data_IF_462732521020
#
_entry.id   IF_462732521020
#
_cell.length_a   1.000
_cell.length_b   1.000
_cell.length_c   1.000
_cell.angle_alpha   90.00
_cell.angle_beta   90.00
_cell.angle_gamma   90.00
#
_symmetry.space_group_name_H-M   'P 1'
#
loop_
_entity.id
_entity.type
_entity.pdbx_description
1 polymer ?
#
# COMPACT_ATOMS: atom_id res chain seq x y z
N UNK A 1 16.05 -13.61 21.68
CA UNK A 1 15.38 -14.98 22.51
C UNK A 1 14.06 -14.38 22.58
N UNK A 2 13.38 -15.72 22.41
CA UNK A 2 12.20 -15.34 22.47
C UNK A 2 11.44 -15.45 23.67
N UNK A 3 10.94 -14.71 24.40
CA UNK A 3 10.20 -14.73 25.78
C UNK A 3 8.55 -14.74 25.51
N UNK A 4 7.99 -16.16 25.83
CA UNK A 4 6.88 -16.32 26.20
C UNK A 4 6.37 -15.36 27.39
N UNK A 5 5.17 -14.47 27.12
CA UNK A 5 4.73 -13.66 27.87
C UNK A 5 3.14 -14.69 28.40
N UNK A 6 2.44 -14.59 29.14
CA UNK A 6 1.32 -15.28 29.85
C UNK A 6 0.31 -14.17 30.04
N UNK A 7 0.95 -12.73 30.03
CA UNK A 7 0.04 -11.91 29.90
C UNK A 7 -0.39 -10.76 28.88
N UNK A 8 -1.19 -10.61 27.58
CA UNK A 8 -1.45 -9.76 27.00
C UNK A 8 -1.31 -8.25 26.67
N UNK A 9 -0.24 -7.71 27.49
CA UNK A 9 0.14 -6.45 27.42
C UNK A 9 1.52 -6.48 26.62
N UNK A 10 0.48 -5.50 25.50
CA UNK A 10 1.14 -5.24 23.92
C UNK A 10 2.26 -4.31 24.46
N UNK A 11 3.56 -4.95 25.31
CA UNK A 11 4.60 -3.92 25.34
C UNK A 11 5.12 -3.55 23.52
N UNK A 12 5.35 -2.22 23.54
CA UNK A 12 5.94 -1.59 22.29
C UNK A 12 7.17 -0.89 22.60
N UNK A 13 8.41 -0.93 22.62
CA UNK A 13 9.31 0.10 22.79
C UNK A 13 10.89 -0.33 22.58
N UNK A 14 11.92 0.62 22.30
CA UNK A 14 13.06 0.13 22.23
C UNK A 14 14.20 0.66 23.79
N UNK A 15 14.66 -0.46 23.93
CA UNK A 15 15.75 -0.64 25.54
C UNK A 15 17.23 -1.05 25.02
N UNK A 16 17.91 -0.48 25.53
CA UNK A 16 19.56 -0.76 25.21
C UNK A 16 20.06 -1.07 23.61
N UNK A 17 19.51 -0.41 22.92
CA UNK A 17 19.32 -0.65 20.98
C UNK A 17 18.55 -2.28 20.95
N UNK A 18 17.92 -2.92 21.58
CA UNK A 18 16.61 -3.88 21.11
C UNK A 18 14.98 -2.73 20.78
N UNK A 19 14.68 -3.63 19.83
CA UNK A 19 12.77 -3.41 19.64
C UNK A 19 12.71 -4.69 20.39
N UNK A 20 11.40 -4.38 20.74
CA UNK A 20 10.16 -5.23 20.89
C UNK A 20 8.67 -4.73 20.78
N UNK A 21 8.07 -5.94 19.86
CA UNK A 21 6.88 -5.57 19.16
C UNK A 21 6.39 -7.07 19.68
N UNK A 22 4.68 -7.15 19.55
CA UNK A 22 3.95 -8.39 19.27
C UNK A 22 3.58 -8.51 18.15
N UNK A 23 3.83 -9.29 17.74
CA UNK A 23 4.31 -9.76 15.84
C UNK A 23 2.65 -10.22 15.86
N UNK A 24 1.57 -9.96 15.57
CA UNK A 24 -0.10 -10.86 15.16
C UNK A 24 0.14 -11.59 14.19
N UNK A 25 1.14 -11.57 12.93
CA UNK A 25 1.05 -12.71 12.65
C UNK A 25 1.74 -14.56 13.05
N UNK A 26 2.50 -13.96 14.21
CA UNK A 26 3.10 -14.98 14.68
C UNK A 26 2.60 -15.22 15.60
N UNK A 27 1.72 -14.72 16.31
CA UNK A 27 1.34 -14.73 17.40
C UNK A 27 2.24 -14.84 18.83
N UNK A 28 3.20 -13.85 18.85
CA UNK A 28 4.57 -13.88 19.65
C UNK A 28 4.97 -12.88 19.98
N UNK A 29 5.53 -13.02 20.59
CA UNK A 29 6.56 -11.20 21.22
C UNK A 29 7.15 -11.14 20.20
N UNK A 30 8.15 -10.04 19.97
CA UNK A 30 9.85 -10.42 19.02
C UNK A 30 10.62 -9.42 19.84
N UNK A 31 11.78 -9.75 20.57
CA UNK A 31 12.74 -8.96 20.60
C UNK A 31 14.13 -9.19 19.61
N UNK A 32 14.12 -8.32 19.28
CA UNK A 32 15.33 -8.04 18.08
C UNK A 32 16.48 -7.02 18.85
N UNK A 33 17.73 -7.00 17.91
CA UNK A 33 18.28 -5.94 17.92
C UNK A 33 17.89 -4.75 17.25
N UNK A 34 18.14 -3.52 17.39
CA UNK A 34 17.67 -2.81 16.08
C UNK A 34 19.14 -2.27 15.59
N UNK A 35 18.73 -2.58 13.95
CA UNK A 35 19.89 -2.29 13.28
C UNK A 35 18.99 -1.15 11.92
N UNK A 36 20.07 -0.40 11.58
CA UNK A 36 20.07 0.64 10.84
C UNK A 36 19.80 -0.12 9.54
N UNK A 37 18.85 0.19 8.67
CA UNK A 37 18.78 -0.57 7.34
C UNK A 37 19.86 0.42 6.17
N UNK A 38 19.91 -0.64 5.39
CA UNK A 38 21.12 -0.30 4.43
C UNK A 38 20.71 0.61 3.28
N UNK A 39 20.75 1.78 2.83
CA UNK A 39 20.33 2.29 1.68
C UNK A 39 20.87 1.68 0.67
N UNK A 40 19.55 0.97 -0.18
CA UNK A 40 20.25 0.02 -1.16
C UNK A 40 19.96 0.86 -2.48
N UNK A 41 20.13 0.58 -3.65
CA UNK A 41 19.23 1.41 -4.67
C UNK A 41 18.26 0.98 -4.88
N UNK A 42 17.29 -0.08 -4.77
CA UNK A 42 16.22 -0.09 -4.17
C UNK A 42 15.18 0.54 -3.79
N UNK A 43 15.79 0.81 -2.53
CA UNK A 43 14.80 1.53 -1.48
C UNK A 43 15.29 3.00 -1.72
N UNK A 44 16.37 3.54 -2.48
CA UNK A 44 16.35 4.59 -3.31
C UNK A 44 15.43 4.70 -4.71
N UNK A 45 14.99 3.63 -5.17
CA UNK A 45 14.04 4.06 -6.05
C UNK A 45 12.77 3.79 -5.66
N UNK A 46 12.72 3.02 -5.11
CA UNK A 46 10.97 2.34 -4.14
C UNK A 46 10.88 4.33 -3.40
N UNK A 47 11.72 4.90 -2.66
CA UNK A 47 11.91 6.28 -2.03
C UNK A 47 11.33 7.36 -2.82
N UNK A 48 11.85 7.26 -4.15
CA UNK A 48 11.61 8.45 -5.60
C UNK A 48 10.02 8.33 -6.29
N UNK A 49 10.13 7.20 -6.52
CA UNK A 49 8.64 7.10 -6.96
C UNK A 49 7.28 7.38 -5.89
N UNK A 50 7.75 6.48 -4.69
CA UNK A 50 6.64 7.29 -3.69
C UNK A 50 6.23 8.57 -3.35
N UNK A 51 7.39 9.40 -3.40
CA UNK A 51 7.58 10.94 -3.44
C UNK A 51 6.83 11.21 -5.05
N UNK A 52 7.21 10.80 -6.01
CA UNK A 52 6.75 10.94 -7.28
C UNK A 52 4.77 10.77 -7.51
N UNK A 53 4.59 9.92 -6.77
CA UNK A 53 3.03 9.84 -7.09
C UNK A 53 2.45 10.14 -5.69
N UNK A 54 3.36 10.83 -4.82
CA UNK A 54 2.48 11.98 -4.14
C UNK A 54 2.45 12.88 -4.84
N UNK A 55 3.47 13.49 -5.36
CA UNK A 55 3.46 14.20 -5.86
C UNK A 55 1.94 14.30 -7.21
N UNK A 56 1.58 13.60 -7.65
CA UNK A 56 -0.13 13.57 -8.37
C UNK A 56 -0.52 14.19 -7.26
N UNK A 57 -1.03 14.26 -5.95
CA UNK A 57 -1.53 14.64 -5.22
C UNK A 57 -3.38 14.19 -5.65
N UNK A 58 -3.64 12.93 -5.50
CA UNK A 58 -5.11 12.51 -5.53
C UNK A 58 -5.91 13.28 -5.20
N UNK A 59 -6.74 13.06 -5.95
CA UNK A 59 -7.88 14.08 -5.51
C UNK A 59 -8.64 13.54 -4.39
N UNK A 60 -9.59 14.26 -3.07
CA UNK A 60 -9.92 13.75 -1.83
C UNK A 60 -11.00 12.97 -2.43
N UNK A 61 -11.97 12.79 -3.10
CA UNK A 61 -12.64 11.92 -4.11
C UNK A 61 -12.23 10.76 -4.32
N UNK A 62 -11.01 10.63 -4.79
CA UNK A 62 -10.25 9.38 -5.67
C UNK A 62 -9.98 8.81 -4.12
N UNK A 63 -9.76 9.73 -2.57
CA UNK A 63 -9.40 9.29 -1.72
C UNK A 63 -10.39 8.56 -0.73
N UNK A 64 -11.08 8.73 -0.63
CA UNK A 64 -12.26 8.48 0.14
C UNK A 64 -12.93 7.06 -1.10
N UNK A 65 -13.09 7.13 -2.35
CA UNK A 65 -12.98 5.72 -2.82
C UNK A 65 -12.05 4.76 -2.71
N UNK A 66 -10.73 5.10 -2.41
CA UNK A 66 -10.05 3.69 -1.83
C UNK A 66 -9.95 3.50 -0.83
N UNK A 67 -10.38 4.69 0.27
CA UNK A 67 -10.82 4.05 2.13
C UNK A 67 -11.94 3.08 1.45
N UNK A 68 -13.08 3.48 0.69
CA UNK A 68 -14.41 2.20 0.20
C UNK A 68 -14.40 0.91 0.14
N UNK A 69 -13.14 0.90 -1.08
CA UNK A 69 -12.22 0.38 -1.23
C UNK A 69 -11.83 -1.14 -0.15
N UNK A 70 -11.33 -0.68 0.82
CA UNK A 70 -10.77 -0.55 2.03
C UNK A 70 -11.42 -1.64 2.83
N UNK A 71 -12.15 -0.79 3.21
CA UNK A 71 -13.74 -1.11 3.47
C UNK A 71 -14.82 -2.25 3.30
N UNK A 72 -14.78 -2.41 1.57
CA UNK A 72 -15.59 -3.75 1.07
C UNK A 72 -14.67 -4.95 1.12
N UNK A 73 -13.10 -4.38 0.99
CA UNK A 73 -12.11 -5.36 0.84
C UNK A 73 -12.59 -6.64 2.17
N UNK A 74 -12.82 -7.96 1.57
CA UNK A 74 -13.09 -9.22 2.24
C UNK A 74 -11.13 -9.76 2.45
N UNK A 75 -11.04 -10.22 3.30
CA UNK A 75 -9.63 -10.41 3.17
C UNK A 75 -9.83 -11.84 3.34
N UNK A 76 -9.39 -12.90 2.91
CA UNK A 76 -9.14 -14.19 3.15
C UNK A 76 -7.89 -14.33 3.79
N UNK A 77 -7.50 -15.44 4.70
CA UNK A 77 -6.21 -15.82 4.81
C UNK A 77 -5.22 -15.82 3.84
N UNK A 78 -4.28 -15.24 3.93
CA UNK A 78 -2.74 -15.69 2.95
C UNK A 78 -3.32 -14.37 2.16
N UNK A 79 -3.83 -13.60 2.61
CA UNK A 79 -4.31 -12.01 1.39
C UNK A 79 -3.23 -10.99 1.51
N UNK A 80 -3.43 -10.04 0.88
CA UNK A 80 -2.72 -9.14 2.11
C UNK A 80 -3.89 -8.10 2.28
N UNK A 81 -3.92 -7.66 3.72
CA UNK A 81 -4.27 -6.84 4.30
C UNK A 81 -4.11 -5.35 3.96
N UNK A 82 -5.07 -4.31 3.55
CA UNK A 82 -4.38 -2.97 3.34
C UNK A 82 -5.08 -1.93 4.48
N UNK A 83 -3.96 -2.28 5.24
CA UNK A 83 -3.57 -0.93 6.09
C UNK A 83 -4.27 0.24 5.88
N UNK A 84 -4.25 0.94 4.65
CA UNK A 84 -4.12 2.50 4.72
C UNK A 84 -4.67 2.83 2.81
N UNK A 85 -5.31 3.97 2.39
CA UNK A 85 -5.31 4.04 1.01
C UNK A 85 -4.40 4.51 0.33
N UNK A 86 -2.97 5.09 1.00
CA UNK A 86 -2.21 4.96 0.38
C UNK A 86 -1.01 3.21 -0.15
N UNK A 87 -1.96 2.33 0.94
CA UNK A 87 -1.10 0.76 0.53
C UNK A 87 -1.91 0.23 -0.82
N UNK A 88 -3.02 0.60 -0.43
CA UNK A 88 -3.70 0.24 -2.14
C UNK A 88 -3.14 1.18 -3.06
N UNK A 89 -3.14 2.56 -2.91
CA UNK A 89 -2.85 3.24 -3.90
C UNK A 89 -1.59 3.03 -4.78
N UNK A 90 -0.40 2.65 -3.68
CA UNK A 90 0.72 1.86 -4.19
C UNK A 90 0.57 0.83 -4.89
N UNK A 91 -0.40 -0.34 -4.15
CA UNK A 91 -0.76 -1.67 -5.32
C UNK A 91 -1.01 -1.32 -6.46
N UNK A 92 -1.79 -0.31 -6.63
CA UNK A 92 -2.69 -0.44 -7.81
C UNK A 92 -1.26 0.44 -8.61
N UNK A 93 -0.53 1.45 -8.25
CA UNK A 93 0.06 2.03 -9.19
C UNK A 93 1.53 0.54 -9.66
N UNK A 94 2.00 0.33 -8.78
CA UNK A 94 2.22 -1.34 -9.42
C UNK A 94 1.83 -2.29 -9.87
N UNK A 95 1.19 -2.41 -10.17
CA UNK A 95 0.23 -3.25 -10.87
C UNK A 95 -0.12 -2.86 -12.34
N UNK A 96 -0.73 -1.41 -12.21
CA UNK A 96 -0.35 -0.27 -13.76
C UNK A 96 0.94 -0.60 -14.23
N UNK A 97 2.34 -0.08 -13.64
CA UNK A 97 3.69 -0.61 -14.41
C UNK A 97 3.62 -1.96 -15.03
N UNK A 98 3.57 -2.94 -13.91
CA UNK A 98 3.45 -4.46 -14.09
C UNK A 98 2.79 -4.73 -16.09
N UNK A 99 1.85 -4.41 -16.22
CA UNK A 99 0.61 -4.75 -16.66
C UNK A 99 0.89 -3.58 -18.03
N UNK A 100 1.49 -2.50 -17.91
CA UNK A 100 1.70 -1.77 -19.35
C UNK A 100 3.76 -1.12 -18.82
N UNK A 101 4.70 -1.88 -19.17
CA UNK A 101 5.58 -1.42 -19.65
C UNK A 101 6.18 0.01 -19.75
N UNK A 102 5.52 0.28 -20.65
CA UNK A 102 5.59 1.67 -20.98
C UNK A 102 5.20 2.51 -20.13
N UNK A 103 4.76 2.69 -19.09
CA UNK A 103 4.98 3.66 -17.81
C UNK A 103 5.64 3.39 -16.70
N UNK A 104 6.55 4.40 -16.47
CA UNK A 104 7.22 4.73 -15.76
C UNK A 104 7.07 5.56 -14.49
N UNK A 105 6.30 4.93 -13.54
CA UNK A 105 6.29 5.38 -12.26
C UNK A 105 7.17 6.53 -11.38
N UNK A 106 8.59 6.66 -11.72
CA UNK A 106 9.49 8.37 -11.52
C UNK A 106 8.98 9.29 -12.34
N UNK A 107 8.25 9.14 -13.23
CA UNK A 107 8.08 10.30 -14.18
C UNK A 107 7.02 10.35 -14.25
N UNK A 108 5.40 9.53 -14.39
CA UNK A 108 4.31 9.49 -14.42
C UNK A 108 3.68 11.04 -13.74
N UNK A 109 2.68 11.62 -14.89
CA UNK A 109 2.31 12.59 -14.01
C UNK A 109 0.47 12.59 -14.46
N UNK A 110 -0.07 13.23 -13.67
CA UNK A 110 -1.54 13.34 -13.80
C UNK A 110 -1.87 13.83 -15.70
N UNK A 111 -1.80 14.71 -16.15
CA UNK A 111 -2.15 14.99 -17.83
C UNK A 111 -1.95 13.09 -18.39
N UNK A 112 -0.51 12.47 -18.50
CA UNK A 112 -0.35 11.32 -18.96
C UNK A 112 -1.44 10.46 -18.28
N UNK A 113 -2.23 10.32 -17.25
CA UNK A 113 -3.11 9.66 -16.62
C UNK A 113 -4.14 9.53 -17.56
N UNK A 114 -4.83 10.93 -17.04
CA UNK A 114 -6.09 11.72 -18.26
C UNK A 114 -5.55 11.19 -19.64
N UNK A 115 -4.44 12.05 -20.39
CA UNK A 115 -4.33 12.02 -22.07
C UNK A 115 -4.43 10.37 -22.51
N UNK A 116 -3.67 9.34 -22.00
CA UNK A 116 -3.11 8.36 -22.16
C UNK A 116 -4.71 7.55 -21.82
N UNK A 117 -5.68 8.09 -20.71
CA UNK A 117 -6.76 7.40 -20.62
C UNK A 117 -6.00 6.18 -19.85
N UNK A 118 -5.27 6.20 -19.02
CA UNK A 118 -5.10 5.18 -17.88
C UNK A 118 -5.92 4.58 -16.89
N UNK A 119 -6.14 2.96 -16.67
CA UNK A 119 -6.89 2.60 -16.11
C UNK A 119 -6.42 2.77 -14.41
N UNK A 120 -5.84 3.97 -14.04
CA UNK A 120 -5.44 3.97 -13.11
C UNK A 120 -6.49 5.36 -12.49
N UNK A 121 -7.27 6.01 -13.25
CA UNK A 121 -7.77 7.30 -12.98
C UNK A 121 -8.94 7.15 -12.03
N UNK A 122 -9.58 6.18 -12.04
CA UNK A 122 -10.69 6.07 -11.12
C UNK A 122 -10.53 4.51 -10.36
N UNK A 123 -11.08 3.89 -9.19
CA UNK A 123 -10.89 3.38 -8.26
C UNK A 123 -11.73 1.98 -9.30
N UNK A 124 -12.80 2.18 -9.87
CA UNK A 124 -14.16 1.11 -10.88
C UNK A 124 -12.57 1.24 -11.88
N UNK A 125 -12.65 1.59 -12.86
CA UNK A 125 -11.48 1.57 -13.93
C UNK A 125 -10.38 0.37 -13.37
N UNK A 126 -9.44 0.79 -12.10
CA UNK A 126 -8.90 -0.34 -11.91
C UNK A 126 -9.10 -1.43 -11.71
N UNK A 127 -10.45 -1.70 -11.01
CA UNK A 127 -10.32 -3.31 -10.78
C UNK A 127 -11.16 -3.66 -12.14
N UNK A 128 -11.47 -2.85 -12.78
CA UNK A 128 -11.86 -3.10 -14.55
C UNK A 128 -11.08 -3.63 -15.34
N UNK A 129 -9.61 -3.16 -15.05
CA UNK A 129 -8.33 -3.20 -15.50
C UNK A 129 -7.93 -4.75 -15.24
N UNK A 130 -8.15 -5.27 -14.14
CA UNK A 130 -7.58 -6.24 -13.02
C UNK A 130 -6.53 -5.73 -12.43
N UNK A 131 -6.40 -4.37 -12.19
CA UNK A 131 -5.44 -3.63 -11.31
C UNK A 131 -5.06 -4.35 -10.13
N UNK A 132 -6.48 -3.95 -9.62
CA UNK A 132 -7.42 -4.02 -8.21
C UNK A 132 -7.96 -5.53 -8.12
N UNK A 133 -8.68 -6.41 -7.15
CA UNK A 133 -9.73 -6.83 -6.63
C UNK A 133 -10.87 -6.51 -6.95
N UNK A 134 -11.72 -7.43 -7.30
CA UNK A 134 -13.26 -6.57 -7.25
C UNK A 134 -13.72 -6.97 -5.95
N UNK A 135 -14.70 -5.69 -5.49
CA UNK A 135 -15.48 -6.20 -4.73
C UNK A 135 -16.75 -5.53 -4.81
N UNK A 136 -17.64 -6.32 -3.59
CA UNK A 136 -19.11 -5.88 -4.07
C UNK A 136 -19.11 -4.19 -4.03
N UNK A 137 -19.65 -3.68 -5.06
CA UNK A 137 -20.32 -2.52 -5.36
C UNK A 137 -19.08 -1.68 -5.91
N UNK A 138 -18.37 -1.89 -6.23
CA UNK A 138 -17.00 -1.20 -6.84
C UNK A 138 -17.68 -0.34 -8.32
N UNK A 139 -18.78 -0.28 -8.42
CA UNK A 139 -19.08 0.27 -9.69
C UNK A 139 -19.27 1.80 -9.03
N UNK A 140 -19.22 2.16 -7.61
CA UNK A 140 -20.20 3.70 -7.75
C UNK A 140 -18.63 4.26 -7.10
N UNK A 141 -17.42 3.94 -7.47
CA UNK A 141 -15.84 4.13 -7.15
C UNK A 141 -15.58 5.14 -8.44
N UNK A 142 -16.00 6.11 -8.76
CA UNK A 142 -16.01 6.86 -10.00
C UNK A 142 -14.93 7.93 -9.78
N UNK A 143 -14.93 7.97 -8.72
CA UNK A 143 -14.09 9.74 -8.50
C UNK A 143 -12.76 9.57 -9.04
N UNK A 144 -12.31 10.66 -10.08
CA UNK A 144 -10.76 10.57 -10.28
C UNK A 144 -9.86 11.19 -9.54
N UNK A 145 -8.87 10.40 -9.71
CA UNK A 145 -7.44 10.78 -9.15
C UNK A 145 -7.21 12.27 -9.32
#
# INVERSE_FOLDING_TARGET
>A
MIVESKFELLFCGNCDGMVYYYNKRLGKMIARKWVKPKTTAANRRLGAITRNLKSLKPSEGFIKDLRVYIALYDYSPGERHYMSWQNVYLTLMYALAKQNPAVDLLTITREQITSDNLPCKSVKDAIEAGLLREVNGYENLTQEI
#
